data_IF_894362549992
#
_entry.id   IF_894362549992
#
_cell.length_a   1.000
_cell.length_b   1.000
_cell.length_c   1.000
_cell.angle_alpha   90.00
_cell.angle_beta   90.00
_cell.angle_gamma   90.00
#
_symmetry.space_group_name_H-M   'P 1'
#
loop_
_entity.id
_entity.type
_entity.pdbx_description
1 polymer ?
#
# COMPACT_ATOMS: atom_id res chain seq x y z
N UNK A 1 17.03 -32.58 21.97
CA UNK A 1 17.84 -31.40 23.30
C UNK A 1 18.34 -30.45 21.69
N UNK A 2 17.21 -29.62 21.07
CA UNK A 2 17.74 -28.31 20.37
C UNK A 2 18.16 -26.97 20.68
N UNK A 3 18.60 -25.97 21.16
CA UNK A 3 18.66 -24.83 22.08
C UNK A 3 18.40 -23.89 20.68
N UNK A 4 17.12 -22.93 20.59
CA UNK A 4 17.22 -21.69 19.28
C UNK A 4 18.11 -20.59 19.79
N UNK A 5 19.35 -20.38 19.13
CA UNK A 5 19.62 -18.97 18.83
C UNK A 5 18.91 -18.11 19.07
N UNK A 6 18.98 -17.32 20.24
CA UNK A 6 18.04 -15.55 20.19
C UNK A 6 19.41 -14.95 19.41
N UNK A 7 19.31 -14.44 17.93
CA UNK A 7 19.56 -14.08 17.59
C UNK A 7 18.79 -12.41 17.83
N UNK A 8 19.25 -11.96 19.13
CA UNK A 8 18.45 -10.80 19.00
C UNK A 8 19.92 -9.17 18.45
N UNK A 9 19.35 -9.22 17.26
CA UNK A 9 20.24 -7.99 16.43
C UNK A 9 19.62 -6.95 17.35
N UNK A 10 20.42 -6.45 18.51
CA UNK A 10 20.17 -4.98 18.80
C UNK A 10 21.21 -4.11 18.15
N UNK A 11 20.96 -3.74 17.30
CA UNK A 11 21.57 -2.78 16.77
C UNK A 11 22.13 -1.11 17.65
N UNK A 12 23.66 -1.46 17.97
CA UNK A 12 23.98 -0.76 18.57
C UNK A 12 23.38 1.00 18.80
N UNK A 13 22.55 1.31 20.02
CA UNK A 13 22.31 2.40 20.53
C UNK A 13 23.08 3.25 20.44
N UNK A 14 23.82 4.37 20.09
CA UNK A 14 25.77 4.55 20.19
C UNK A 14 25.24 5.73 21.54
N UNK A 15 26.50 5.66 22.26
CA UNK A 15 26.15 6.24 23.57
C UNK A 15 26.51 7.84 23.27
N UNK A 16 26.14 8.18 24.86
CA UNK A 16 25.75 9.85 24.58
C UNK A 16 26.70 10.80 24.66
N UNK A 17 28.22 10.06 24.84
CA UNK A 17 28.84 10.92 24.25
C UNK A 17 29.57 10.81 22.61
N UNK A 18 29.08 9.57 21.70
CA UNK A 18 29.24 9.86 20.49
C UNK A 18 28.04 10.92 19.32
N UNK A 19 27.05 10.71 20.25
CA UNK A 19 25.69 11.51 20.06
C UNK A 19 26.12 13.16 20.03
N UNK A 20 27.00 13.35 20.84
CA UNK A 20 27.52 14.92 21.58
C UNK A 20 28.38 15.37 19.89
N UNK A 21 29.18 14.63 19.34
CA UNK A 21 30.06 14.88 18.23
C UNK A 21 29.67 14.99 16.81
N UNK A 22 28.12 14.55 16.86
CA UNK A 22 27.69 14.72 15.51
C UNK A 22 26.87 16.41 14.84
N UNK A 23 27.09 16.73 13.65
CA UNK A 23 26.45 17.78 13.26
C UNK A 23 25.20 18.56 14.03
N UNK A 24 24.89 19.99 14.58
CA UNK A 24 23.55 19.86 15.08
C UNK A 24 22.08 19.26 14.62
N UNK A 25 22.13 19.75 13.19
CA UNK A 25 21.01 18.86 12.42
C UNK A 25 20.95 17.42 12.97
N UNK A 26 22.11 16.64 12.57
CA UNK A 26 21.83 15.56 13.11
C UNK A 26 21.64 14.63 14.54
N UNK A 27 22.29 15.43 15.20
CA UNK A 27 21.49 15.72 16.59
C UNK A 27 20.18 15.91 16.98
N UNK A 28 19.90 17.29 16.20
CA UNK A 28 18.31 17.76 16.59
C UNK A 28 17.14 16.17 15.83
N UNK A 29 17.91 15.86 14.30
CA UNK A 29 17.24 14.18 14.14
C UNK A 29 16.81 13.33 14.91
N UNK A 30 17.25 13.32 15.69
CA UNK A 30 17.63 12.47 16.81
C UNK A 30 16.72 13.01 18.31
N UNK A 31 16.34 14.36 18.05
CA UNK A 31 15.58 14.80 19.52
C UNK A 31 14.37 13.82 19.46
N UNK A 32 14.25 13.30 20.27
CA UNK A 32 12.79 12.98 20.86
C UNK A 32 11.64 13.45 20.29
N UNK A 33 11.70 15.18 20.74
CA UNK A 33 10.74 16.37 20.69
C UNK A 33 10.41 16.34 19.30
N UNK A 34 11.60 16.28 18.90
CA UNK A 34 11.36 16.45 16.89
C UNK A 34 10.53 15.52 16.57
N UNK A 35 10.79 14.44 16.84
CA UNK A 35 10.85 13.11 16.11
C UNK A 35 9.11 12.95 15.99
N UNK A 36 8.88 13.40 17.98
CA UNK A 36 7.53 13.48 17.46
C UNK A 36 6.80 14.70 17.17
N UNK A 37 6.87 15.50 17.15
CA UNK A 37 6.19 16.24 16.62
C UNK A 37 5.80 16.38 15.00
N UNK A 38 6.95 15.92 14.25
CA UNK A 38 7.53 15.78 13.00
C UNK A 38 6.14 13.84 13.19
N UNK A 39 5.91 13.45 13.56
CA UNK A 39 5.46 11.93 13.55
C UNK A 39 3.67 12.28 14.09
N UNK A 40 3.78 12.97 14.76
CA UNK A 40 1.97 13.85 14.66
C UNK A 40 1.60 14.53 13.80
N UNK A 41 1.97 15.33 12.91
CA UNK A 41 1.80 15.67 11.70
C UNK A 41 2.11 14.69 10.54
N UNK A 42 2.79 13.80 10.45
CA UNK A 42 2.43 12.77 10.10
C UNK A 42 1.64 11.70 10.19
N UNK A 43 0.92 11.31 11.37
CA UNK A 43 -0.14 10.83 11.36
C UNK A 43 -1.87 11.20 11.66
N UNK A 44 -1.48 12.72 11.16
CA UNK A 44 -2.23 13.64 11.00
C UNK A 44 -3.25 13.49 9.66
N UNK A 45 -2.33 12.61 8.66
CA UNK A 45 -2.92 12.04 7.40
C UNK A 45 -2.44 13.66 5.96
N UNK A 46 -1.76 14.55 6.90
CA UNK A 46 -0.72 15.47 6.04
C UNK A 46 0.05 15.08 4.54
N UNK A 47 -0.16 15.72 3.64
CA UNK A 47 1.06 15.14 2.81
C UNK A 47 2.15 15.75 3.16
N UNK A 48 3.05 14.70 2.96
CA UNK A 48 4.57 15.27 2.84
C UNK A 48 5.06 16.59 2.57
N UNK A 49 4.53 17.19 2.06
CA UNK A 49 5.39 18.72 1.85
C UNK A 49 4.65 19.61 2.69
N UNK A 50 3.41 19.25 2.93
CA UNK A 50 2.48 19.84 4.33
C UNK A 50 2.88 19.49 5.40
N UNK A 51 3.63 18.13 5.87
CA UNK A 51 4.51 18.10 7.20
C UNK A 51 5.69 18.79 7.18
N UNK A 52 6.51 19.23 6.13
CA UNK A 52 7.43 19.52 5.66
C UNK A 52 7.25 21.30 5.81
N UNK A 53 6.51 22.06 5.35
CA UNK A 53 6.01 23.12 5.48
C UNK A 53 5.79 23.43 6.65
N UNK A 54 4.93 22.90 7.25
CA UNK A 54 4.54 23.37 8.62
C UNK A 54 5.61 23.30 9.60
N UNK A 55 6.56 22.26 9.65
CA UNK A 55 7.71 22.32 10.49
C UNK A 55 8.62 23.32 10.57
N UNK A 56 9.11 23.47 9.24
CA UNK A 56 10.02 24.67 9.08
C UNK A 56 9.38 25.66 8.70
N UNK A 57 8.11 26.01 8.36
CA UNK A 57 7.82 27.46 8.15
C UNK A 57 7.17 28.26 9.40
N UNK A 58 6.54 26.59 10.03
CA UNK A 58 5.69 27.03 11.33
C UNK A 58 6.70 27.35 12.66
N UNK A 59 7.76 27.98 12.38
CA UNK A 59 8.77 28.36 13.12
C UNK A 59 8.40 29.77 14.24
N UNK A 60 6.93 29.74 15.02
CA UNK A 60 6.94 30.41 15.48
C UNK A 60 7.16 29.84 17.25
N UNK A 61 7.44 28.17 17.00
CA UNK A 61 7.42 27.61 18.01
C UNK A 61 8.45 26.67 17.88
N UNK A 62 9.74 26.63 17.22
CA UNK A 62 11.20 25.84 17.14
C UNK A 62 12.28 26.46 17.73
N UNK A 63 12.60 25.87 18.58
CA UNK A 63 13.72 26.74 19.60
C UNK A 63 15.18 27.15 18.93
N UNK A 64 14.81 27.55 18.01
CA UNK A 64 16.37 27.64 17.45
C UNK A 64 16.80 26.41 16.55
N UNK A 65 16.23 25.07 16.40
CA UNK A 65 16.48 24.03 16.18
C UNK A 65 17.01 24.07 14.80
N UNK A 66 18.23 23.69 14.67
CA UNK A 66 18.39 23.36 12.74
C UNK A 66 18.42 22.36 13.00
N UNK A 67 17.50 21.88 11.86
CA UNK A 67 16.89 20.72 11.22
C UNK A 67 16.83 20.84 9.48
N UNK A 68 16.93 20.37 8.73
CA UNK A 68 17.08 19.99 7.92
C UNK A 68 15.99 19.62 6.11
N UNK A 69 15.63 19.91 5.62
CA UNK A 69 14.57 19.21 4.67
C UNK A 69 14.87 17.51 4.44
N UNK A 70 16.52 17.26 4.04
CA UNK A 70 16.40 16.02 4.37
C UNK A 70 15.94 15.40 6.16
N UNK A 71 16.19 15.79 6.64
CA UNK A 71 16.06 15.16 8.23
C UNK A 71 14.96 14.90 8.19
N UNK A 72 13.77 15.71 7.65
CA UNK A 72 12.24 15.72 7.78
C UNK A 72 11.68 14.31 6.89
N UNK A 73 12.38 14.42 5.41
CA UNK A 73 12.06 13.43 4.64
C UNK A 73 12.85 12.19 5.33
N UNK A 74 14.36 12.29 5.68
CA UNK A 74 14.39 11.02 6.42
C UNK A 74 13.55 10.39 7.43
N UNK A 75 13.38 11.24 8.84
CA UNK A 75 12.40 10.28 9.72
C UNK A 75 10.83 10.25 9.00
N UNK A 76 10.41 10.87 8.28
CA UNK A 76 9.21 10.85 7.61
C UNK A 76 9.72 9.22 6.90
N UNK A 77 10.73 8.93 6.00
CA UNK A 77 10.85 7.28 5.70
C UNK A 77 11.11 6.67 6.95
N UNK A 78 12.14 6.58 7.39
CA UNK A 78 11.90 5.65 8.78
C UNK A 78 11.07 4.98 9.16
N UNK A 79 9.53 6.56 10.07
CA UNK A 79 8.43 6.24 10.01
C UNK A 79 7.67 4.85 9.15
N UNK A 80 7.78 5.39 7.83
CA UNK A 80 6.96 4.88 6.77
C UNK A 80 7.80 3.43 7.06
N UNK A 81 9.07 3.17 7.26
CA UNK A 81 9.24 1.73 7.35
C UNK A 81 9.13 1.09 8.01
N UNK A 82 9.29 1.46 9.33
CA UNK A 82 8.33 1.01 10.72
C UNK A 82 6.81 0.64 10.51
N UNK A 83 6.36 1.50 10.07
CA UNK A 83 4.49 1.18 9.63
C UNK A 83 4.82 -0.26 8.74
N UNK A 84 5.95 -0.15 7.57
CA UNK A 84 5.87 -1.62 7.02
C UNK A 84 6.70 -3.13 7.30
N UNK A 85 7.11 -2.82 8.63
CA UNK A 85 7.84 -3.72 9.56
C UNK A 85 9.08 -4.60 7.99
N UNK A 86 9.64 -3.43 7.81
CA UNK A 86 10.60 -4.62 6.69
C UNK A 86 10.27 -5.18 5.85
N UNK A 87 8.60 -4.88 5.31
CA UNK A 87 8.27 -5.84 4.07
C UNK A 87 7.62 -4.52 2.99
N UNK A 88 7.78 -5.40 1.81
CA UNK A 88 7.35 -4.45 0.89
C UNK A 88 6.26 -3.93 1.05
N UNK A 89 5.78 -2.78 0.35
CA UNK A 89 3.96 -2.29 0.73
C UNK A 89 3.40 -2.86 0.30
N UNK A 90 3.24 -3.38 -0.82
CA UNK A 90 2.39 -4.31 -1.27
C UNK A 90 2.05 -5.68 -0.60
N UNK A 91 3.04 -5.78 -0.10
CA UNK A 91 2.73 -7.36 1.01
C UNK A 91 1.68 -6.77 2.16
N UNK A 92 2.20 -5.76 2.76
CA UNK A 92 1.52 -4.79 4.06
C UNK A 92 0.39 -4.57 3.55
N UNK A 93 0.02 -4.27 2.51
CA UNK A 93 -1.47 -4.19 1.82
C UNK A 93 -2.12 -4.92 1.48
N UNK A 94 -1.60 -6.25 0.90
CA UNK A 94 -2.51 -7.58 0.74
C UNK A 94 -2.68 -7.79 2.46
N UNK A 95 -1.70 -7.73 3.41
CA UNK A 95 -1.99 -8.60 4.59
C UNK A 95 -2.82 -7.46 5.38
N UNK A 96 -3.02 -6.35 4.86
CA UNK A 96 -4.41 -5.50 5.62
C UNK A 96 -5.56 -5.92 5.21
N UNK A 97 -5.60 -6.49 3.41
CA UNK A 97 -6.99 -5.84 3.10
C UNK A 97 -7.08 -7.94 3.68
N UNK A 98 -6.10 -9.26 3.60
CA UNK A 98 -6.70 -10.49 4.30
C UNK A 98 -7.55 -10.49 5.77
N UNK A 99 -6.63 -9.34 6.76
CA UNK A 99 -7.28 -8.67 8.16
C UNK A 99 -8.56 -8.75 8.18
N UNK A 100 -8.90 -7.65 6.55
CA UNK A 100 -9.92 -7.14 6.82
C UNK A 100 -11.46 -8.17 6.21
N UNK A 101 -11.18 -9.70 6.05
CA UNK A 101 -11.82 -10.55 5.36
C UNK A 101 -11.92 -10.12 4.28
N UNK A 102 -11.99 -9.58 3.29
CA UNK A 102 -12.43 -8.92 2.12
C UNK A 102 -11.62 -9.79 0.89
N UNK A 103 -10.81 -10.03 1.05
CA UNK A 103 -9.62 -10.43 0.18
C UNK A 103 -9.82 -12.28 0.06
N UNK A 104 -10.32 -12.54 -1.22
CA UNK A 104 -9.85 -14.01 -2.25
C UNK A 104 -8.65 -14.25 -2.65
N UNK A 105 -7.83 -14.62 -1.82
CA UNK A 105 -6.21 -15.32 -2.83
C UNK A 105 -6.19 -16.31 -3.09
N UNK A 106 -5.43 -16.74 -4.42
CA UNK A 106 -5.29 -18.25 -4.33
C UNK A 106 -3.55 -18.22 -4.48
N UNK A 107 -3.36 -19.37 -3.61
CA UNK A 107 -2.49 -20.10 -3.53
C UNK A 107 -1.90 -20.97 -4.48
N UNK A 108 -0.77 -20.41 -5.71
CA UNK A 108 -0.52 -21.15 -6.46
C UNK A 108 0.52 -21.56 -5.95
N UNK A 109 0.43 -23.19 -5.16
CA UNK A 109 1.54 -24.59 -5.19
C UNK A 109 1.95 -24.34 -6.52
N UNK A 110 2.86 -23.71 -6.93
CA UNK A 110 3.97 -24.58 -8.44
C UNK A 110 5.14 -23.74 -7.91
N UNK A 111 5.92 -24.51 -7.09
CA UNK A 111 7.47 -24.27 -7.20
C UNK A 111 8.37 -23.20 -7.89
N UNK A 112 7.95 -21.96 -8.35
CA UNK A 112 8.82 -20.97 -9.16
C UNK A 112 8.75 -19.63 -9.02
N UNK A 113 9.93 -19.01 -8.77
CA UNK A 113 9.29 -17.41 -8.16
C UNK A 113 9.05 -16.64 -9.65
N UNK A 114 7.54 -16.52 -9.81
CA UNK A 114 7.09 -16.05 -10.85
C UNK A 114 6.47 -15.08 -9.46
N UNK A 115 6.78 -13.92 -10.12
CA UNK A 115 6.44 -12.47 -8.93
C UNK A 115 5.05 -12.23 -9.46
N UNK A 116 3.96 -12.92 -9.08
CA UNK A 116 2.38 -12.61 -8.95
C UNK A 116 1.96 -13.08 -7.96
N UNK A 117 1.17 -12.19 -7.26
CA UNK A 117 0.14 -12.37 -6.01
C UNK A 117 -1.01 -11.68 -6.89
N UNK A 118 -1.64 -12.87 -7.25
CA UNK A 118 -3.27 -12.47 -8.08
C UNK A 118 -4.29 -12.68 -6.83
N UNK A 119 -4.90 -11.47 -6.35
CA UNK A 119 -5.96 -11.47 -5.69
C UNK A 119 -7.38 -10.06 -6.07
N UNK A 120 -8.23 -10.87 -5.22
CA UNK A 120 -9.26 -9.91 -5.95
C UNK A 120 -10.09 -9.74 -4.95
N UNK A 121 -10.28 -8.60 -4.05
CA UNK A 121 -11.26 -7.87 -3.70
C UNK A 121 -12.09 -7.23 -4.08
N UNK A 122 -13.15 -7.87 -3.11
CA UNK A 122 -14.59 -7.56 -3.70
C UNK A 122 -15.04 -5.71 -2.75
N UNK A 123 -14.79 -5.02 -3.81
CA UNK A 123 -15.33 -3.43 -3.04
C UNK A 123 -17.13 -3.71 -2.76
N UNK A 124 -18.06 -4.40 -3.51
CA UNK A 124 -19.78 -4.74 -3.26
C UNK A 124 -20.15 -6.18 -4.08
N UNK A 125 -19.98 -6.87 -3.19
CA UNK A 125 -20.52 -8.62 -3.70
C UNK A 125 -22.02 -8.56 -3.95
N UNK A 126 -22.63 -8.03 -2.99
CA UNK A 126 -23.92 -7.78 -3.03
C UNK A 126 -24.35 -7.31 -4.24
N UNK A 127 -23.98 -5.49 -4.54
CA UNK A 127 -24.36 -5.31 -6.02
C UNK A 127 -24.18 -5.73 -7.24
N UNK A 128 -22.60 -6.55 -7.07
CA UNK A 128 -21.80 -7.77 -8.01
C UNK A 128 -23.28 -8.68 -8.23
N UNK A 129 -23.64 -9.06 -7.04
CA UNK A 129 -25.00 -10.62 -7.37
C UNK A 129 -25.94 -9.60 -7.87
N UNK A 130 -26.54 -8.86 -7.15
CA UNK A 130 -28.20 -8.09 -7.82
C UNK A 130 -27.99 -7.47 -9.37
N UNK A 131 -26.36 -6.83 -10.05
CA UNK A 131 -26.33 -5.82 -10.96
C UNK A 131 -25.33 -6.39 -11.82
N UNK A 132 -24.84 -7.71 -11.52
CA UNK A 132 -23.69 -8.50 -12.27
C UNK A 132 -23.97 -8.26 -14.21
N UNK A 133 -24.97 -8.11 -14.54
CA UNK A 133 -25.63 -8.54 -16.12
C UNK A 133 -24.61 -7.92 -17.08
N UNK A 134 -23.89 -6.13 -16.48
CA UNK A 134 -22.84 -5.83 -17.16
C UNK A 134 -22.19 -5.07 -16.22
N UNK A 135 -20.55 -5.77 -16.70
CA UNK A 135 -19.33 -5.48 -15.97
C UNK A 135 -18.32 -5.23 -17.23
N UNK A 136 -17.69 -4.04 -16.34
CA UNK A 136 -16.39 -3.31 -16.95
C UNK A 136 -15.35 -3.56 -16.63
N UNK A 137 -13.74 -3.72 -17.47
CA UNK A 137 -12.72 -3.89 -16.57
C UNK A 137 -11.98 -2.78 -17.13
N UNK A 138 -11.26 -2.14 -16.46
CA UNK A 138 -10.35 -0.71 -16.53
C UNK A 138 -9.21 -1.11 -15.79
N UNK A 139 -7.47 -1.14 -16.74
CA UNK A 139 -6.81 -1.58 -15.83
C UNK A 139 -6.06 0.10 -15.90
N UNK A 140 -5.86 0.42 -14.37
CA UNK A 140 -5.17 1.86 -14.15
C UNK A 140 -3.81 1.48 -14.82
N UNK A 141 -3.48 1.95 -15.64
CA UNK A 141 -1.78 1.68 -16.21
C UNK A 141 -0.99 2.53 -15.18
N UNK A 142 -0.90 3.27 -13.85
CA UNK A 142 -0.26 3.89 -13.02
C UNK A 142 0.92 2.83 -12.38
N UNK A 143 1.75 2.28 -13.13
CA UNK A 143 2.65 1.42 -12.60
C UNK A 143 2.94 1.64 -10.73
N UNK A 144 2.26 1.16 -9.73
CA UNK A 144 2.57 1.06 -8.50
C UNK A 144 3.98 0.88 -8.34
N UNK A 145 5.09 1.18 -7.31
CA UNK A 145 6.27 0.54 -7.06
C UNK A 145 6.35 -0.96 -6.94
N UNK A 146 5.12 -1.75 -6.84
CA UNK A 146 5.18 -3.03 -6.73
C UNK A 146 5.35 -3.55 -8.43
N UNK A 147 5.09 -2.68 -9.41
CA UNK A 147 5.18 -3.16 -11.01
C UNK A 147 4.00 -4.10 -11.37
N UNK A 148 2.64 -3.67 -10.34
CA UNK A 148 1.74 -4.75 -10.80
C UNK A 148 0.37 -3.83 -10.63
N UNK A 149 -0.27 -4.27 -12.03
CA UNK A 149 -1.60 -3.64 -12.73
C UNK A 149 -2.32 -3.98 -12.03
N UNK A 150 -3.29 -2.73 -11.14
CA UNK A 150 -4.68 -2.71 -10.40
C UNK A 150 -5.90 -2.72 -11.53
N UNK A 151 -6.45 -3.91 -11.76
CA UNK A 151 -7.58 -4.05 -12.50
C UNK A 151 -8.82 -4.00 -12.17
N UNK A 152 -9.58 -2.77 -12.19
CA UNK A 152 -10.86 -2.40 -11.49
C UNK A 152 -11.79 -2.91 -12.50
N UNK A 153 -12.87 -3.37 -11.84
CA UNK A 153 -14.37 -3.90 -12.25
C UNK A 153 -15.31 -3.55 -11.58
N UNK A 154 -15.64 -2.50 -12.54
CA UNK A 154 -17.09 -2.00 -12.32
C UNK A 154 -18.50 -2.63 -12.64
N UNK A 155 -19.37 -2.71 -12.27
CA UNK A 155 -20.77 -2.79 -12.20
C UNK A 155 -21.20 -1.59 -12.78
N UNK A 156 -22.55 -2.37 -13.87
CA UNK A 156 -23.36 -1.17 -13.96
C UNK A 156 -24.87 -1.54 -14.05
N UNK A 157 -25.73 -0.85 -13.13
CA UNK A 157 -27.32 -1.02 -12.74
C UNK A 157 -28.04 -1.04 -13.80
N UNK A 158 -29.22 -1.67 -14.03
CA UNK A 158 -30.30 -1.20 -14.83
C UNK A 158 -30.54 0.40 -15.26
N UNK A 159 -30.31 1.26 -14.19
CA UNK A 159 -30.47 2.83 -14.37
C UNK A 159 -29.30 3.63 -14.97
N UNK A 160 -28.43 2.47 -15.60
CA UNK A 160 -27.15 3.58 -16.14
C UNK A 160 -26.19 3.85 -14.64
N UNK A 161 -26.44 3.54 -13.31
CA UNK A 161 -25.12 3.93 -12.34
C UNK A 161 -24.55 2.84 -12.19
N UNK A 162 -23.15 3.33 -12.20
CA UNK A 162 -21.93 2.74 -11.90
C UNK A 162 -21.71 2.61 -10.19
N UNK A 163 -21.05 0.93 -9.83
CA UNK A 163 -20.56 0.67 -8.88
C UNK A 163 -19.49 -0.28 -8.73
N UNK A 164 -18.01 -0.23 -8.13
CA UNK A 164 -17.37 -0.58 -7.55
C UNK A 164 -17.83 -1.83 -7.62
N UNK A 165 -17.12 -3.07 -8.54
CA UNK A 165 -17.46 -4.66 -8.14
C UNK A 165 -16.52 -5.30 -7.34
N UNK A 166 -15.39 -5.21 -7.78
CA UNK A 166 -13.85 -5.59 -7.45
C UNK A 166 -12.96 -5.11 -8.17
N UNK A 167 -11.74 -5.42 -7.69
CA UNK A 167 -10.27 -5.07 -7.75
C UNK A 167 -9.06 -6.46 -7.80
N UNK A 168 -8.74 -6.79 -8.90
CA UNK A 168 -7.93 -7.13 -8.81
C UNK A 168 -6.17 -6.92 -9.01
N UNK A 169 -5.61 -7.20 -8.40
CA UNK A 169 -3.75 -7.66 -8.90
C UNK A 169 -3.16 -8.31 -9.88
N UNK A 170 -2.63 -7.96 -11.11
CA UNK A 170 -2.19 -8.87 -11.95
C UNK A 170 -0.97 -8.06 -11.66
N UNK A 171 0.36 -9.27 -12.13
CA UNK A 171 1.07 -8.90 -12.24
C UNK A 171 1.95 -8.58 -13.91
N UNK A 172 0.60 -9.22 -14.77
CA UNK A 172 0.93 -8.59 -16.07
C UNK A 172 0.05 -8.15 -16.80
N UNK A 173 -0.05 -7.85 -18.16
CA UNK A 173 -1.08 -7.15 -18.80
C UNK A 173 -1.54 -8.27 -20.27
N UNK A 174 -1.54 -9.40 -19.72
CA UNK A 174 -1.85 -11.07 -20.56
C UNK A 174 -3.21 -10.97 -20.61
N UNK A 175 -3.92 -11.28 -21.64
CA UNK A 175 -5.05 -12.26 -21.27
C UNK A 175 -5.36 -12.89 -20.50
N UNK A 176 -4.31 -14.06 -20.44
CA UNK A 176 -4.19 -14.91 -19.24
C UNK A 176 -4.46 -14.36 -18.11
N UNK A 177 -3.98 -13.60 -17.70
CA UNK A 177 -4.04 -12.32 -16.22
C UNK A 177 -5.74 -12.05 -16.28
N UNK A 178 -6.39 -11.24 -17.04
CA UNK A 178 -7.59 -10.89 -17.47
C UNK A 178 -8.51 -11.84 -17.15
N UNK A 179 -8.53 -13.29 -18.08
CA UNK A 179 -8.85 -13.92 -17.89
C UNK A 179 -9.54 -14.32 -16.70
N UNK A 180 -8.52 -15.00 -16.04
CA UNK A 180 -8.70 -15.82 -14.19
C UNK A 180 -8.91 -14.76 -13.89
N UNK A 181 -9.03 -12.85 -13.68
CA UNK A 181 -9.59 -12.19 -13.01
C UNK A 181 -11.42 -12.25 -12.89
N UNK A 182 -11.70 -12.48 -14.12
CA UNK A 182 -13.16 -12.75 -14.23
C UNK A 182 -13.76 -13.91 -14.08
N UNK A 183 -12.98 -14.85 -14.10
CA UNK A 183 -13.57 -16.21 -13.61
C UNK A 183 -13.61 -16.41 -12.04
N UNK A 184 -12.52 -15.43 -11.63
CA UNK A 184 -12.49 -15.57 -10.25
C UNK A 184 -13.76 -15.14 -9.64
N UNK A 185 -14.09 -13.68 -10.26
CA UNK A 185 -15.45 -12.70 -9.82
C UNK A 185 -16.21 -13.57 -9.98
N UNK A 186 -16.91 -14.20 -11.36
CA UNK A 186 -18.09 -15.33 -12.10
C UNK A 186 -17.93 -16.27 -10.73
N UNK A 187 -17.00 -17.25 -10.48
CA UNK A 187 -17.05 -18.27 -9.70
C UNK A 187 -17.10 -18.08 -7.84
N UNK A 188 -17.20 -16.40 -7.05
CA UNK A 188 -17.43 -16.14 -6.03
C UNK A 188 -18.55 -15.89 -6.16
N UNK A 189 -19.60 -15.44 -6.98
CA UNK A 189 -20.90 -14.67 -7.29
C UNK A 189 -22.33 -15.45 -7.13
N UNK A 190 -21.74 -16.76 -7.56
CA UNK A 190 -22.85 -18.11 -7.80
C UNK A 190 -23.96 -17.71 -9.23
N UNK A 191 -23.55 -16.91 -9.51
CA UNK A 191 -24.59 -17.02 -10.93
C UNK A 191 -24.10 -16.38 -12.27
N UNK A 192 -23.97 -16.53 -13.56
CA UNK A 192 -23.04 -16.04 -14.09
C UNK A 192 -23.58 -14.54 -14.71
N UNK A 193 -22.75 -13.82 -14.41
CA UNK A 193 -23.09 -12.41 -15.04
C UNK A 193 -22.62 -12.72 -16.72
N UNK A 194 -23.20 -11.32 -17.03
CA UNK A 194 -23.51 -11.34 -18.83
C UNK A 194 -21.91 -10.24 -18.46
N UNK A 195 -21.21 -10.57 -19.45
CA UNK A 195 -19.75 -9.88 -19.32
C UNK A 195 -19.86 -8.44 -20.70
N UNK A 196 -19.87 -7.55 -20.80
CA UNK A 196 -19.49 -6.75 -21.76
C UNK A 196 -17.87 -6.47 -21.84
N UNK A 197 -16.97 -7.05 -21.99
CA UNK A 197 -15.76 -6.47 -22.06
C UNK A 197 -15.36 -5.40 -23.27
N UNK A 198 -15.57 -4.32 -22.61
CA UNK A 198 -14.92 -3.01 -23.42
C UNK A 198 -13.59 -3.50 -22.84
N UNK A 199 -12.42 -3.91 -23.10
CA UNK A 199 -11.43 -3.41 -23.25
C UNK A 199 -10.93 -2.26 -23.61
N UNK A 200 -10.65 -1.04 -23.07
CA UNK A 200 -10.29 0.33 -23.47
C UNK A 200 -8.37 0.33 -23.39
N UNK A 201 -8.13 -0.41 -24.60
CA UNK A 201 -6.49 -0.23 -24.91
C UNK A 201 -6.14 1.52 -24.89
N UNK A 202 -5.81 1.98 -23.52
CA UNK A 202 -5.39 3.49 -24.08
C UNK A 202 -3.85 3.05 -24.89
N UNK A 203 -4.09 3.74 -26.55
CA UNK A 203 -2.42 4.02 -26.72
C UNK A 203 -1.89 4.68 -26.63
#
# INVERSE_FOLDING_TARGET
MESPCNQNCGHPQASEEEQAVLPASKRNRRNPSVVDNIRRLYNSGLKNSAVILRYILGASCNDGLLITLNDVYGLIRDMKMEELDGRAAIEVMFHRLQMKGSMQQQDLTSTTMSRTPFSLHFASADFTRCYGDALIIDCTYKTNAAKMLLAHTVGVTGTGATFASSYAFLSSETMADYIWSIRKVDSTLAGPPKLLSSIRKKI
#
